data_IF_939591762553
#
_entry.id   IF_939591762553
#
_cell.length_a   1.000
_cell.length_b   1.000
_cell.length_c   1.000
_cell.angle_alpha   90.00
_cell.angle_beta   90.00
_cell.angle_gamma   90.00
#
_symmetry.space_group_name_H-M   'P 1'
#
loop_
_entity.id
_entity.type
_entity.pdbx_description
1 polymer ?
#
# COMPACT_ATOMS: atom_id res chain seq x y z
N UNK A 1 -0.13 76.43 -4.55
CA UNK A 1 0.07 75.23 -5.17
C UNK A 1 0.41 73.70 -4.20
N UNK A 2 -0.81 73.22 -4.48
CA UNK A 2 -0.89 71.96 -3.12
C UNK A 2 -0.72 70.45 -4.38
N UNK A 3 0.24 70.05 -4.39
CA UNK A 3 0.48 68.84 -4.73
C UNK A 3 0.29 67.78 -4.43
N UNK A 4 -1.20 67.24 -4.67
CA UNK A 4 -1.58 65.80 -4.18
C UNK A 4 -0.67 64.71 -4.97
N UNK A 5 0.02 63.62 -3.94
CA UNK A 5 0.39 62.59 -4.05
C UNK A 5 -0.55 61.27 -4.23
N UNK A 6 -0.88 61.00 -5.14
CA UNK A 6 -1.62 59.71 -5.37
C UNK A 6 -0.61 58.47 -5.25
N UNK A 7 -1.07 58.12 -4.03
CA UNK A 7 -0.01 56.28 -3.84
C UNK A 7 -0.92 55.26 -4.56
N UNK A 8 -0.72 55.03 -5.44
CA UNK A 8 -0.95 53.51 -5.94
C UNK A 8 -0.84 52.34 -5.36
N UNK A 9 -2.22 51.99 -4.79
CA UNK A 9 -1.81 50.82 -3.90
C UNK A 9 -1.82 49.38 -4.90
N UNK A 10 -1.10 49.01 -5.11
CA UNK A 10 -0.26 47.61 -6.02
C UNK A 10 -0.67 46.77 -4.95
N UNK A 11 -2.39 46.05 -5.34
CA UNK A 11 -3.01 44.66 -4.80
C UNK A 11 -2.01 43.72 -5.57
N UNK A 12 -0.91 43.05 -4.54
CA UNK A 12 -0.78 41.82 -4.99
C UNK A 12 -1.79 40.95 -4.77
N UNK A 13 -2.39 40.59 -5.83
CA UNK A 13 -3.25 39.00 -5.94
C UNK A 13 -1.97 38.23 -5.96
N UNK A 14 -1.83 37.63 -4.81
CA UNK A 14 -1.05 36.08 -5.27
C UNK A 14 -2.25 35.04 -5.34
N UNK A 15 -2.20 34.99 -6.63
CA UNK A 15 -2.78 33.27 -7.10
C UNK A 15 -2.31 32.46 -6.45
N UNK A 16 -3.35 31.72 -5.33
CA UNK A 16 -3.04 30.55 -4.67
C UNK A 16 -3.49 29.47 -5.92
N UNK A 17 -1.86 28.97 -6.04
CA UNK A 17 -1.99 27.99 -7.66
C UNK A 17 -2.77 26.89 -6.82
N UNK A 18 -4.31 26.79 -7.35
CA UNK A 18 -4.98 25.07 -6.75
C UNK A 18 -3.76 24.02 -7.09
N UNK A 19 -3.57 23.53 -5.57
CA UNK A 19 -2.69 22.08 -6.41
C UNK A 19 -3.54 21.75 -7.29
N UNK A 20 -2.90 20.79 -8.41
CA UNK A 20 -3.51 19.69 -8.99
C UNK A 20 -4.14 18.45 -8.41
N UNK A 21 -5.36 18.34 -9.28
CA UNK A 21 -6.22 17.13 -8.50
C UNK A 21 -5.76 16.00 -8.87
N UNK A 22 -5.93 15.34 -7.47
CA UNK A 22 -4.85 13.87 -7.11
C UNK A 22 -3.34 14.36 -6.44
N UNK A 23 -3.09 15.55 -6.20
CA UNK A 23 -1.91 15.16 -5.84
C UNK A 23 -1.80 15.03 -4.86
N UNK A 24 -0.49 13.97 -4.02
CA UNK A 24 -0.28 13.35 -2.32
C UNK A 24 0.82 14.12 -2.46
N UNK A 25 0.97 13.90 -1.08
CA UNK A 25 2.11 15.05 -0.58
C UNK A 25 2.29 13.96 1.00
N UNK A 26 3.85 13.72 0.92
CA UNK A 26 4.27 13.51 2.31
C UNK A 26 4.37 14.74 3.35
N UNK A 27 4.22 13.32 4.67
CA UNK A 27 3.68 14.18 6.30
C UNK A 27 4.65 15.45 6.43
N UNK A 28 6.10 15.63 5.75
CA UNK A 28 7.12 15.99 6.56
C UNK A 28 7.52 15.79 7.71
N UNK A 29 7.57 14.76 8.28
CA UNK A 29 8.00 14.33 9.45
C UNK A 29 9.14 13.68 9.70
N UNK A 30 9.57 13.58 8.17
CA UNK A 30 11.57 12.71 8.21
C UNK A 30 12.29 13.49 7.62
N UNK A 31 11.31 13.77 6.88
CA UNK A 31 12.25 15.02 5.31
C UNK A 31 11.31 16.28 5.38
N UNK A 32 11.58 17.20 4.58
CA UNK A 32 10.95 18.19 3.58
C UNK A 32 9.69 17.72 2.70
N UNK A 33 8.58 18.07 2.84
CA UNK A 33 7.63 17.96 2.64
C UNK A 33 7.99 17.92 0.55
N UNK A 34 7.11 16.77 0.20
CA UNK A 34 7.45 16.67 -1.15
C UNK A 34 5.98 16.11 -1.99
N UNK A 35 5.64 16.85 -2.85
CA UNK A 35 3.99 16.28 -3.22
C UNK A 35 4.21 15.56 -5.22
N UNK A 36 3.77 14.70 -5.38
CA UNK A 36 3.52 13.95 -6.37
C UNK A 36 2.76 14.32 -7.04
N UNK A 37 2.45 14.67 -8.23
CA UNK A 37 1.31 15.40 -9.12
C UNK A 37 1.60 14.25 -10.01
N UNK A 38 -0.71 14.04 -10.17
CA UNK A 38 -0.29 12.63 -11.29
C UNK A 38 0.13 13.09 -12.77
N UNK A 39 0.57 14.21 -13.32
CA UNK A 39 0.74 14.26 -14.42
C UNK A 39 1.85 14.42 -14.80
N UNK A 40 2.79 15.01 -13.38
CA UNK A 40 4.24 14.98 -13.13
C UNK A 40 4.52 14.01 -12.52
N UNK A 41 4.36 12.39 -12.45
CA UNK A 41 5.00 11.76 -11.73
C UNK A 41 5.72 11.19 -11.82
N UNK A 42 6.54 10.84 -12.94
CA UNK A 42 8.08 10.57 -12.55
C UNK A 42 8.64 11.49 -12.41
N UNK A 43 8.93 12.70 -12.85
CA UNK A 43 9.80 13.56 -12.35
C UNK A 43 9.44 13.75 -10.69
N UNK A 44 8.41 14.49 -10.20
CA UNK A 44 8.22 14.68 -8.76
C UNK A 44 8.11 12.87 -7.80
N UNK A 45 8.34 11.88 -8.73
CA UNK A 45 9.04 10.41 -7.72
C UNK A 45 10.13 10.70 -7.64
N UNK A 46 11.19 11.27 -8.80
CA UNK A 46 12.47 10.66 -8.82
C UNK A 46 12.87 11.94 -7.77
N UNK A 47 12.33 13.46 -7.56
CA UNK A 47 12.78 14.30 -6.81
C UNK A 47 12.60 13.74 -5.54
N UNK A 48 11.72 13.45 -5.39
CA UNK A 48 11.01 12.57 -3.52
C UNK A 48 12.36 11.71 -3.60
N UNK A 49 12.19 10.91 -4.45
CA UNK A 49 13.67 9.60 -3.91
C UNK A 49 14.73 10.58 -3.86
N UNK A 50 15.40 11.33 -4.66
CA UNK A 50 16.46 11.83 -4.25
C UNK A 50 16.62 12.59 -2.90
N UNK A 51 15.77 13.82 -2.68
CA UNK A 51 15.29 14.01 -1.48
C UNK A 51 15.42 13.57 -0.10
N UNK A 52 14.26 12.40 -0.27
CA UNK A 52 14.38 11.73 0.68
C UNK A 52 15.52 10.94 1.24
N UNK A 53 16.44 10.21 0.25
CA UNK A 53 17.30 9.56 0.03
C UNK A 53 18.89 10.40 1.23
N UNK A 54 18.77 11.77 0.48
CA UNK A 54 19.95 12.47 0.91
C UNK A 54 19.05 13.13 2.18
N UNK A 55 17.78 13.72 2.67
CA UNK A 55 17.87 13.66 4.18
C UNK A 55 17.99 12.62 5.11
N UNK A 56 17.86 11.47 4.63
CA UNK A 56 17.85 10.28 5.93
C UNK A 56 19.72 9.72 5.43
N UNK A 57 20.79 10.12 4.83
CA UNK A 57 22.07 9.61 4.81
C UNK A 57 22.29 8.39 3.90
N UNK A 58 21.66 8.34 2.71
CA UNK A 58 21.19 7.49 1.59
C UNK A 58 21.94 7.88 0.58
N UNK A 59 22.63 6.78 -0.19
CA UNK A 59 22.56 7.24 -1.56
C UNK A 59 21.21 7.13 -2.60
N UNK A 60 21.24 8.29 -3.04
CA UNK A 60 19.93 8.13 -4.17
C UNK A 60 19.68 7.31 -5.17
N UNK A 61 20.83 6.63 -5.79
CA UNK A 61 20.57 4.92 -6.59
C UNK A 61 20.69 4.20 -6.14
N UNK A 62 20.91 3.92 -4.39
CA UNK A 62 20.60 2.71 -3.96
C UNK A 62 19.23 2.98 -3.81
N UNK A 63 18.53 4.04 -3.02
CA UNK A 63 17.18 4.26 -2.86
C UNK A 63 16.59 3.93 -4.30
N UNK A 64 16.57 4.54 -5.11
CA UNK A 64 15.65 4.14 -6.53
C UNK A 64 16.10 3.08 -6.98
N UNK A 65 16.84 1.90 -6.98
CA UNK A 65 17.09 0.94 -7.24
C UNK A 65 16.25 -0.20 -6.23
N UNK A 66 15.91 0.13 -5.35
CA UNK A 66 15.88 -0.75 -3.67
C UNK A 66 14.02 -0.30 -4.36
N UNK A 67 13.31 0.96 -4.50
CA UNK A 67 12.40 0.72 -4.64
C UNK A 67 11.55 0.77 -6.25
N UNK A 68 12.26 0.35 -6.84
CA UNK A 68 12.77 -0.20 -8.58
C UNK A 68 12.52 -1.47 -8.31
N UNK A 69 12.90 -2.04 -7.65
CA UNK A 69 12.38 -3.61 -7.03
C UNK A 69 11.42 -4.02 -6.62
N UNK A 70 11.23 -3.20 -5.84
CA UNK A 70 9.61 -3.61 -4.83
C UNK A 70 8.70 -3.12 -5.97
N UNK A 71 8.47 -2.22 -6.63
CA UNK A 71 6.96 -1.82 -7.15
C UNK A 71 7.22 -1.42 -9.14
N UNK A 72 8.89 -1.44 -9.28
CA UNK A 72 8.50 -0.76 -10.51
C UNK A 72 8.26 0.24 -10.50
N UNK A 73 8.23 1.55 -9.25
CA UNK A 73 7.39 2.90 -9.20
C UNK A 73 6.34 2.72 -9.50
N UNK A 74 5.21 1.56 -9.02
CA UNK A 74 4.21 1.23 -8.79
C UNK A 74 3.26 2.07 -7.70
N UNK A 75 2.63 3.39 -7.52
CA UNK A 75 1.74 3.45 -6.31
C UNK A 75 0.59 2.58 -5.65
N UNK A 76 0.69 1.97 -6.82
CA UNK A 76 -1.03 0.93 -6.75
C UNK A 76 -0.39 -0.39 -6.42
N UNK A 77 0.79 -1.18 -6.67
CA UNK A 77 1.24 -2.04 -6.87
C UNK A 77 0.89 -2.87 -5.22
N UNK A 78 0.07 -4.41 -5.20
CA UNK A 78 -0.22 -5.13 -4.31
C UNK A 78 0.43 -6.81 -4.90
N UNK A 79 1.44 -7.05 -3.43
CA UNK A 79 1.89 -8.28 -4.10
C UNK A 79 1.17 -9.52 -3.45
N UNK A 80 1.28 -10.64 -3.43
CA UNK A 80 0.58 -11.80 -3.01
C UNK A 80 0.94 -11.96 -1.39
N UNK A 81 1.86 -11.13 -1.08
CA UNK A 81 2.11 -11.20 0.50
C UNK A 81 1.38 -9.74 1.24
N UNK A 82 0.64 -8.88 0.60
CA UNK A 82 -0.46 -7.92 0.90
C UNK A 82 0.76 -6.77 1.16
N UNK A 83 1.59 -7.01 -0.01
CA UNK A 83 2.72 -5.30 0.48
C UNK A 83 1.70 -4.83 -0.69
N UNK A 84 1.99 -3.27 0.13
CA UNK A 84 1.31 -2.38 -0.39
C UNK A 84 2.11 -0.85 -1.17
N UNK A 85 1.80 -0.36 -2.28
CA UNK A 85 2.18 0.44 -2.60
C UNK A 85 3.66 0.88 -3.06
N UNK A 86 4.28 2.08 -3.77
CA UNK A 86 5.78 2.02 -4.28
C UNK A 86 6.89 1.77 -3.48
N UNK A 87 6.72 1.43 -2.30
CA UNK A 87 7.35 0.86 -1.13
C UNK A 87 7.24 -0.08 -0.31
N UNK A 88 6.06 -1.03 -1.09
CA UNK A 88 5.45 -2.47 -0.81
C UNK A 88 5.75 -2.51 0.83
N UNK A 89 5.05 -1.76 1.51
CA UNK A 89 4.63 -1.80 3.20
C UNK A 89 3.88 -3.32 3.83
N UNK A 90 3.94 -4.29 4.36
CA UNK A 90 2.99 -4.78 4.63
C UNK A 90 2.43 -3.86 5.80
N UNK A 91 1.03 -4.32 5.99
CA UNK A 91 0.09 -3.90 7.06
C UNK A 91 0.85 -3.34 8.28
N UNK A 92 1.29 -4.49 8.76
CA UNK A 92 2.28 -4.73 10.04
C UNK A 92 3.38 -3.58 10.55
N UNK A 93 4.05 -3.50 9.42
CA UNK A 93 5.22 -2.70 9.38
C UNK A 93 4.75 -1.05 9.17
N UNK A 94 3.94 -1.12 8.27
CA UNK A 94 3.11 0.47 8.23
C UNK A 94 2.83 0.84 9.55
N UNK A 95 1.80 0.66 10.04
CA UNK A 95 1.49 0.39 11.71
C UNK A 95 2.41 1.01 12.10
N UNK A 96 3.67 -0.03 12.11
CA UNK A 96 4.95 0.25 13.22
C UNK A 96 5.37 1.64 13.07
N UNK A 97 5.36 2.02 11.71
CA UNK A 97 6.43 2.88 11.47
C UNK A 97 5.53 3.99 11.76
N UNK A 98 4.41 4.34 11.68
CA UNK A 98 3.22 4.86 11.54
C UNK A 98 2.90 5.52 10.20
N UNK A 99 3.09 4.46 9.21
CA UNK A 99 2.50 5.44 7.85
C UNK A 99 1.26 5.30 7.74
N UNK A 100 0.60 5.78 7.12
CA UNK A 100 -1.47 5.86 7.54
C UNK A 100 -1.76 5.35 5.92
N UNK A 101 -1.18 5.61 4.84
CA UNK A 101 -1.66 5.51 3.53
C UNK A 101 -0.10 4.76 3.05
N UNK A 102 -0.04 3.32 2.58
CA UNK A 102 0.53 3.00 1.96
C UNK A 102 0.50 3.07 0.60
N UNK A 103 -0.18 3.44 0.17
CA UNK A 103 -1.07 4.25 -1.43
C UNK A 103 -0.28 5.42 -1.65
N UNK A 104 -0.18 6.15 -0.68
CA UNK A 104 0.56 7.76 -1.42
C UNK A 104 1.80 7.72 -1.53
N UNK A 105 1.72 7.73 -2.50
CA UNK A 105 3.95 7.60 -2.93
C UNK A 105 4.70 8.31 -2.42
N UNK A 106 3.94 9.49 -2.07
CA UNK A 106 4.98 10.25 -1.33
C UNK A 106 5.23 10.28 -0.11
N UNK A 107 4.30 10.17 0.76
CA UNK A 107 4.44 9.32 2.35
C UNK A 107 4.80 8.04 2.54
N UNK A 108 4.71 7.29 1.58
CA UNK A 108 5.47 6.11 1.36
C UNK A 108 6.76 6.16 1.50
N UNK A 109 7.49 6.56 0.51
CA UNK A 109 8.75 6.77 -0.15
C UNK A 109 9.50 7.67 1.18
N UNK A 110 9.09 8.84 1.62
CA UNK A 110 9.11 9.33 3.22
C UNK A 110 9.15 8.46 4.14
N UNK A 111 8.18 7.70 4.47
CA UNK A 111 8.77 6.72 5.56
C UNK A 111 9.80 5.50 4.89
N UNK A 112 10.11 4.84 3.78
CA UNK A 112 10.71 4.29 3.50
C UNK A 112 12.23 4.08 3.60
N UNK A 113 12.00 5.55 3.06
CA UNK A 113 13.96 6.47 3.26
C UNK A 113 14.19 6.55 4.52
N UNK A 114 13.50 6.65 5.48
CA UNK A 114 13.77 6.93 7.15
C UNK A 114 14.07 5.48 7.52
N UNK A 115 12.90 4.22 7.36
CA UNK A 115 13.06 2.86 7.09
C UNK A 115 14.76 2.42 7.51
N UNK A 116 14.81 2.66 6.33
CA UNK A 116 16.14 2.28 5.24
C UNK A 116 17.56 3.13 5.57
N UNK A 117 17.22 4.09 6.20
CA UNK A 117 18.36 4.96 6.81
C UNK A 117 19.10 4.39 8.14
N UNK A 118 17.64 4.44 9.19
CA UNK A 118 17.92 3.65 10.22
C UNK A 118 18.26 2.40 10.19
N UNK A 119 17.44 1.19 9.31
CA UNK A 119 18.73 0.22 9.30
C UNK A 119 20.24 0.28 8.46
N UNK A 120 20.39 1.52 7.73
CA UNK A 120 21.82 1.60 7.48
C UNK A 120 22.71 2.21 8.25
N UNK A 121 22.18 2.97 9.48
CA UNK A 121 23.29 3.35 10.04
C UNK A 121 23.08 2.12 11.36
N UNK A 122 21.89 1.57 11.77
CA UNK A 122 22.13 0.27 12.63
C UNK A 122 23.27 -0.73 12.39
N UNK A 123 22.95 -1.24 10.80
CA UNK A 123 23.53 -2.37 10.52
C UNK A 123 25.24 -1.74 9.58
N UNK A 124 25.58 -0.80 9.64
CA UNK A 124 26.68 -0.47 8.94
C UNK A 124 26.94 -0.05 7.56
N UNK A 125 25.79 -0.24 6.63
CA UNK A 125 25.92 -0.38 5.66
C UNK A 125 24.75 -1.06 4.44
N UNK A 126 24.57 -0.40 3.55
CA UNK A 126 23.40 -0.05 2.67
C UNK A 126 22.92 -1.68 2.16
N UNK A 127 23.96 -2.47 2.17
CA UNK A 127 23.30 -4.01 1.87
C UNK A 127 22.90 -4.92 2.73
N UNK A 128 23.44 -4.21 3.79
CA UNK A 128 22.83 -5.17 5.30
C UNK A 128 21.47 -4.28 5.84
N UNK A 129 21.01 -2.92 5.27
CA UNK A 129 19.80 -2.47 5.29
C UNK A 129 18.77 -2.75 4.47
N UNK A 130 19.15 -3.62 2.86
CA UNK A 130 18.63 -4.16 2.13
C UNK A 130 18.05 -5.62 2.85
N UNK A 131 18.71 -6.34 3.04
CA UNK A 131 18.63 -7.68 3.93
C UNK A 131 17.75 -7.76 5.18
N UNK A 132 17.41 -6.75 5.40
CA UNK A 132 16.41 -6.01 6.86
C UNK A 132 15.27 -5.65 6.23
N UNK A 133 15.11 -4.63 5.06
CA UNK A 133 14.44 -4.33 4.05
C UNK A 133 13.06 -5.08 3.32
N UNK A 134 13.73 -6.73 2.93
CA UNK A 134 12.91 -7.64 2.22
C UNK A 134 13.17 -8.38 3.00
N UNK A 135 13.50 -8.80 4.02
CA UNK A 135 13.81 -10.48 4.92
C UNK A 135 13.54 -10.06 6.60
N UNK A 136 13.11 -8.38 6.33
CA UNK A 136 12.89 -8.33 8.15
C UNK A 136 14.09 -8.28 8.81
N UNK A 137 14.64 -7.12 9.80
CA UNK A 137 15.00 -6.83 10.79
C UNK A 137 15.46 -8.50 11.41
N UNK A 138 15.11 -9.18 12.27
CA UNK A 138 15.34 -10.40 12.46
C UNK A 138 16.06 -11.27 11.42
N UNK A 139 15.76 -11.64 10.03
CA UNK A 139 16.88 -12.22 9.44
C UNK A 139 18.19 -11.31 9.39
N UNK A 140 18.29 -10.17 9.39
CA UNK A 140 19.50 -9.52 8.88
C UNK A 140 20.52 -9.72 10.20
N UNK A 141 19.65 -9.64 11.14
CA UNK A 141 20.45 -9.65 12.84
C UNK A 141 21.10 -11.00 13.10
N UNK A 142 19.81 -11.87 12.41
CA UNK A 142 20.76 -13.64 12.51
C UNK A 142 21.73 -13.36 11.45
N UNK A 143 22.19 -13.40 10.09
CA UNK A 143 22.99 -13.02 9.19
C UNK A 143 23.88 -12.45 9.85
N UNK A 144 23.99 -11.06 10.53
CA UNK A 144 25.16 -10.58 10.96
C UNK A 144 26.05 -11.51 12.52
N UNK A 145 24.94 -12.20 13.22
CA UNK A 145 25.61 -12.92 14.07
C UNK A 145 25.86 -14.77 13.67
N UNK A 146 25.48 -14.64 12.42
CA UNK A 146 25.84 -15.93 11.89
C UNK A 146 24.88 -17.22 12.18
N UNK A 147 23.65 -16.99 12.86
CA UNK A 147 22.95 -18.00 13.80
C UNK A 147 21.68 -18.05 12.90
N UNK A 148 21.74 -17.52 11.47
CA UNK A 148 20.95 -17.88 10.51
C UNK A 148 20.86 -17.53 9.26
N UNK A 149 20.00 -18.19 8.06
CA UNK A 149 20.14 -18.01 6.56
C UNK A 149 18.70 -17.26 5.98
N UNK A 150 19.12 -16.92 4.75
CA UNK A 150 18.35 -16.19 4.15
C UNK A 150 17.42 -16.04 3.47
N UNK A 151 16.24 -16.18 3.08
CA UNK A 151 15.69 -16.71 2.09
C UNK A 151 16.06 -16.18 0.32
N UNK A 152 15.66 -17.43 -0.37
CA UNK A 152 16.27 -17.49 -1.63
C UNK A 152 15.97 -16.05 -2.60
N UNK A 153 14.70 -15.66 -1.68
CA UNK A 153 14.51 -13.74 -2.71
C UNK A 153 14.77 -13.15 -1.50
N UNK A 154 15.56 -12.73 -0.71
CA UNK A 154 16.46 -11.56 0.15
C UNK A 154 17.79 -11.56 -0.26
N UNK A 155 18.00 -12.96 -0.65
CA UNK A 155 19.67 -13.20 -1.00
C UNK A 155 19.47 -12.59 -2.79
N UNK A 156 18.33 -13.07 -3.08
CA UNK A 156 18.17 -12.54 -5.10
C UNK A 156 18.14 -10.81 -4.99
N UNK A 157 17.05 -10.30 -4.15
CA UNK A 157 17.36 -9.12 -3.66
C UNK A 157 18.17 -8.04 -3.82
N UNK A 158 18.92 -8.68 -2.66
CA UNK A 158 20.25 -7.67 -2.15
C UNK A 158 21.17 -8.19 -3.54
N UNK A 159 21.48 -8.65 -4.29
CA UNK A 159 22.40 -8.91 -5.12
C UNK A 159 21.82 -8.06 -6.12
N UNK A 160 20.74 -7.79 -6.74
CA UNK A 160 19.81 -7.22 -7.76
C UNK A 160 20.24 -5.87 -7.35
N UNK A 161 20.27 -5.27 -6.32
CA UNK A 161 20.21 -3.85 -5.81
C UNK A 161 21.66 -3.45 -5.84
N UNK A 162 22.31 -4.19 -5.58
CA UNK A 162 23.43 -3.84 -5.16
C UNK A 162 25.07 -4.70 -5.77
N UNK A 163 24.41 -5.34 -6.48
CA UNK A 163 25.68 -6.07 -7.01
C UNK A 163 26.49 -7.06 -6.43
N UNK A 164 26.06 -7.16 -5.16
CA UNK A 164 26.98 -7.64 -4.68
C UNK A 164 25.92 -9.15 -3.36
N UNK A 165 26.67 -10.08 -3.06
CA UNK A 165 25.79 -10.70 -1.96
C UNK A 165 25.47 -10.29 -0.60
N UNK A 166 25.32 -10.57 -0.13
CA UNK A 166 24.57 -10.50 1.61
C UNK A 166 25.50 -10.90 2.53
N UNK A 167 25.98 -11.72 2.25
CA UNK A 167 27.82 -12.35 2.89
C UNK A 167 29.00 -11.60 2.51
N UNK A 168 28.98 -10.84 1.32
CA UNK A 168 29.92 -9.88 1.00
C UNK A 168 29.59 -8.33 1.66
N UNK A 169 28.94 -8.11 1.96
CA UNK A 169 28.54 -6.89 2.90
C UNK A 169 28.47 -7.10 4.43
N UNK A 170 28.43 -8.36 4.90
CA UNK A 170 28.38 -8.50 6.27
C UNK A 170 29.80 -8.75 6.43
N UNK A 171 30.72 -9.74 5.70
CA UNK A 171 32.47 -9.64 6.09
C UNK A 171 33.06 -8.84 5.63
N UNK A 172 32.93 -8.20 4.09
CA UNK A 172 34.03 -7.33 3.94
C UNK A 172 33.27 -6.52 2.59
N UNK A 173 32.40 -5.79 3.38
CA UNK A 173 31.60 -4.33 2.95
C UNK A 173 32.69 -3.64 2.38
N UNK A 174 32.33 -2.89 1.00
CA UNK A 174 32.96 -1.75 0.47
C UNK A 174 32.86 -0.46 0.74
N UNK A 175 34.41 0.37 0.87
CA UNK A 175 34.28 1.39 1.33
C UNK A 175 33.46 2.57 0.46
N UNK A 176 33.71 2.50 -0.70
CA UNK A 176 32.29 2.96 -1.58
C UNK A 176 32.02 1.77 -2.21
N UNK A 177 31.09 2.41 -2.59
CA UNK A 177 29.86 1.52 -3.71
C UNK A 177 29.58 2.24 -4.87
N UNK A 178 29.40 1.82 -5.99
CA UNK A 178 28.68 2.67 -6.88
C UNK A 178 27.38 2.36 -7.23
N UNK A 179 26.40 3.02 -6.46
CA UNK A 179 25.25 3.03 -6.54
C UNK A 179 24.29 3.65 -8.03
N UNK A 180 25.05 4.43 -9.20
CA UNK A 180 24.58 5.58 -10.17
C UNK A 180 24.34 4.51 -11.20
N UNK A 181 22.92 4.84 -11.52
CA UNK A 181 21.58 4.25 -12.17
C UNK A 181 21.92 3.70 -13.45
N UNK A 182 22.88 4.77 -13.86
CA UNK A 182 23.49 4.53 -15.51
C UNK A 182 24.48 5.37 -15.86
N UNK A 183 25.76 4.80 -15.56
CA UNK A 183 26.64 5.21 -15.71
C UNK A 183 27.50 6.92 -15.15
N UNK A 184 27.69 7.40 -16.06
CA UNK A 184 28.29 8.64 -15.82
C UNK A 184 26.59 9.93 -15.62
N UNK A 185 26.19 9.42 -15.88
CA UNK A 185 24.14 10.01 -16.13
C UNK A 185 24.09 10.59 -14.78
N UNK A 186 23.75 11.67 -14.56
CA UNK A 186 23.41 12.37 -13.33
C UNK A 186 21.90 11.96 -12.72
N UNK A 187 21.51 11.82 -11.14
CA UNK A 187 20.71 11.12 -11.07
C UNK A 187 19.25 11.56 -11.36
N UNK A 188 19.14 12.58 -11.42
CA UNK A 188 17.51 12.63 -12.02
C UNK A 188 17.27 12.38 -13.55
N UNK A 189 18.18 12.67 -14.98
CA UNK A 189 18.02 11.78 -15.86
C UNK A 189 18.03 10.52 -16.35
N UNK A 190 18.86 9.63 -15.20
CA UNK A 190 19.24 8.12 -15.24
C UNK A 190 17.83 7.79 -14.71
N UNK A 191 17.03 8.52 -13.44
CA UNK A 191 15.79 7.64 -12.47
C UNK A 191 14.44 8.61 -13.56
N UNK A 192 14.71 9.30 -14.46
CA UNK A 192 13.52 9.17 -15.54
C UNK A 192 13.69 8.62 -16.23
N UNK A 193 14.72 8.01 -16.76
CA UNK A 193 15.08 6.96 -18.01
C UNK A 193 14.60 5.67 -17.36
N UNK A 194 14.58 5.21 -16.29
CA UNK A 194 14.48 4.06 -15.35
C UNK A 194 12.88 4.16 -15.79
N UNK A 195 12.37 5.03 -14.94
CA UNK A 195 11.00 5.72 -15.01
C UNK A 195 10.50 5.13 -16.27
N UNK A 196 11.07 5.50 -17.13
CA UNK A 196 9.91 5.30 -18.44
C UNK A 196 9.64 3.83 -18.71
N UNK A 197 10.06 2.68 -18.05
CA UNK A 197 9.81 1.53 -18.10
C UNK A 197 8.64 0.71 -16.83
N UNK A 198 8.26 1.87 -16.15
CA UNK A 198 6.98 1.29 -15.17
C UNK A 198 6.01 0.71 -15.89
N UNK A 199 5.16 -0.27 -14.97
CA UNK A 199 3.88 -0.62 -15.72
C UNK A 199 2.88 -0.09 -14.21
N UNK A 200 2.03 0.75 -14.65
CA UNK A 200 0.75 0.80 -13.60
C UNK A 200 0.07 -0.30 -13.23
N UNK A 201 -0.36 -0.63 -11.98
CA UNK A 201 -1.82 -1.65 -11.55
C UNK A 201 -2.93 -0.31 -11.08
N UNK A 202 -3.88 -1.14 -11.42
CA UNK A 202 -5.30 -0.45 -11.01
C UNK A 202 -5.02 -0.58 -9.59
N UNK A 203 -5.67 0.97 -9.28
CA UNK A 203 -5.53 0.83 -7.35
C UNK A 203 -6.41 -0.17 -7.45
N UNK A 204 -6.13 -0.82 -5.84
CA UNK A 204 -7.17 -1.44 -5.07
C UNK A 204 -8.24 -1.20 -4.64
N UNK A 205 -9.65 -1.49 -5.15
CA UNK A 205 -10.68 -0.95 -4.30
C UNK A 205 -10.87 -1.59 -3.25
N UNK A 206 -10.96 -0.67 -2.09
CA UNK A 206 -10.45 -0.84 -0.93
C UNK A 206 -11.54 -1.55 -0.51
N UNK A 207 -11.62 -2.64 0.07
CA UNK A 207 -12.31 -3.81 0.87
C UNK A 207 -13.69 -3.27 1.72
N UNK A 208 -14.24 -3.63 1.35
CA UNK A 208 -15.60 -3.23 2.12
C UNK A 208 -15.68 -3.77 3.35
N UNK A 209 -15.85 -2.46 4.47
CA UNK A 209 -15.75 -2.46 5.33
C UNK A 209 -17.32 -3.54 5.76
N UNK A 210 -17.38 -4.60 5.94
CA UNK A 210 -18.67 -5.85 5.99
C UNK A 210 -19.16 -5.17 7.79
N UNK A 211 -20.24 -5.54 7.56
CA UNK A 211 -21.08 -5.24 9.25
C UNK A 211 -20.52 -6.34 10.28
N UNK A 212 -20.05 -6.36 11.21
CA UNK A 212 -20.14 -7.89 12.76
C UNK A 212 -20.24 -8.95 12.32
N UNK A 213 -21.73 -8.77 11.88
CA UNK A 213 -22.86 -9.90 11.75
C UNK A 213 -23.87 -9.91 10.82
N UNK A 214 -23.49 -11.21 10.44
CA UNK A 214 -24.99 -11.49 9.08
C UNK A 214 -25.95 -12.21 9.35
N UNK A 215 -26.95 -12.23 8.82
CA UNK A 215 -28.00 -12.72 8.50
C UNK A 215 -27.87 -14.00 6.60
N UNK A 216 -27.48 -14.85 6.96
CA UNK A 216 -27.43 -15.21 5.32
C UNK A 216 -28.89 -16.15 5.24
N UNK A 217 -29.02 -15.56 3.76
CA UNK A 217 -30.86 -15.66 2.82
C UNK A 217 -30.52 -16.73 2.24
N UNK A 218 -28.90 -16.83 1.58
CA UNK A 218 -28.81 -17.70 0.30
C UNK A 218 -27.65 -18.00 0.04
N UNK A 219 -27.37 -18.94 -0.70
CA UNK A 219 -25.60 -19.15 -1.63
C UNK A 219 -25.71 -19.65 -2.63
N UNK A 220 -24.68 -19.48 -3.54
CA UNK A 220 -24.79 -20.23 -4.81
C UNK A 220 -22.84 -20.54 -4.99
N UNK A 221 -22.73 -20.64 -6.27
CA UNK A 221 -21.72 -21.66 -6.64
C UNK A 221 -20.77 -20.28 -7.33
N UNK A 222 -21.97 -19.43 -7.92
CA UNK A 222 -21.36 -17.92 -8.50
C UNK A 222 -21.95 -16.95 -7.55
N UNK A 223 -21.05 -15.39 -7.51
CA UNK A 223 -22.26 -14.77 -7.63
C UNK A 223 -23.60 -14.18 -8.12
N UNK A 224 -23.53 -14.05 -9.29
CA UNK A 224 -24.56 -14.18 -9.69
C UNK A 224 -25.67 -15.16 -9.54
N UNK A 225 -25.75 -16.67 -9.63
CA UNK A 225 -26.44 -18.01 -8.78
C UNK A 225 -26.31 -17.40 -7.38
N UNK A 226 -26.04 -16.67 -6.63
CA UNK A 226 -26.02 -16.86 -5.05
C UNK A 226 -26.99 -15.95 -5.42
N UNK A 227 -27.01 -14.69 -5.61
CA UNK A 227 -27.79 -13.23 -5.84
C UNK A 227 -29.30 -13.84 -6.61
N UNK A 228 -29.29 -14.58 -7.25
CA UNK A 228 -29.91 -15.01 -7.95
C UNK A 228 -31.41 -16.01 -7.21
N UNK A 229 -30.76 -16.83 -6.37
CA UNK A 229 -30.83 -17.61 -5.32
C UNK A 229 -31.52 -16.46 -4.21
N UNK A 230 -30.93 -15.56 -3.58
CA UNK A 230 -31.44 -15.01 -2.91
C UNK A 230 -32.97 -14.26 -3.29
N UNK A 231 -32.90 -13.32 -4.85
CA UNK A 231 -34.00 -12.83 -4.90
C UNK A 231 -35.52 -14.19 -5.05
N UNK A 232 -34.94 -15.27 -5.69
CA UNK A 232 -36.36 -16.01 -5.13
C UNK A 232 -36.37 -16.33 -4.18
N UNK A 233 -35.66 -16.76 -3.30
CA UNK A 233 -36.56 -17.52 -1.72
C UNK A 233 -36.45 -16.35 -0.65
N UNK A 234 -36.20 -14.56 -0.78
CA UNK A 234 -36.59 -14.19 -0.43
C UNK A 234 -37.86 -13.40 -0.59
N UNK A 235 -38.90 -13.74 -1.79
CA UNK A 235 -39.44 -13.01 -2.75
C UNK A 235 -40.63 -12.55 -0.96
N UNK A 236 -41.58 -13.40 -0.47
CA UNK A 236 -42.02 -13.37 0.08
C UNK A 236 -41.68 -12.13 1.55
N UNK A 237 -40.50 -12.12 1.54
CA UNK A 237 -39.63 -11.52 3.11
C UNK A 237 -39.57 -9.88 2.45
N UNK A 238 -39.98 -9.81 1.37
CA UNK A 238 -38.82 -8.27 0.63
C UNK A 238 -39.38 -6.96 1.71
N UNK A 239 -40.61 -7.23 2.21
CA UNK A 239 -41.25 -5.87 3.20
C UNK A 239 -40.49 -5.77 4.50
N UNK A 240 -40.13 -7.22 4.95
CA UNK A 240 -39.60 -7.39 6.12
C UNK A 240 -38.10 -6.89 6.10
N UNK A 241 -37.27 -6.79 4.59
CA UNK A 241 -35.86 -7.13 4.36
C UNK A 241 -35.60 -5.30 4.23
N UNK A 242 -37.01 -4.76 3.48
CA UNK A 242 -37.17 -3.16 3.21
C UNK A 242 -35.71 -2.41 2.26
N UNK A 243 -35.85 -3.64 1.20
CA UNK A 243 -34.91 -2.92 0.23
C UNK A 243 -33.36 -2.58 0.84
N UNK A 244 -33.16 -3.20 1.80
CA UNK A 244 -31.47 -3.29 2.20
C UNK A 244 -30.89 -4.27 0.62
N UNK A 245 -29.40 -3.78 0.94
CA UNK A 245 -28.56 -4.52 -0.21
C UNK A 245 -27.91 -5.87 0.67
N UNK A 246 -28.26 -7.18 0.06
CA UNK A 246 -27.26 -8.09 0.56
C UNK A 246 -25.39 -7.70 0.46
N UNK A 247 -24.93 -7.68 1.20
CA UNK A 247 -23.55 -8.33 0.97
C UNK A 247 -23.34 -9.86 0.32
N UNK A 248 -22.21 -10.26 0.04
CA UNK A 248 -21.62 -11.35 -0.13
C UNK A 248 -20.20 -11.67 0.09
N UNK A 249 -19.88 -12.72 0.57
CA UNK A 249 -18.50 -13.39 1.05
C UNK A 249 -18.61 -14.12 0.64
N UNK A 250 -17.02 -14.72 0.07
CA UNK A 250 -16.92 -16.54 -0.23
C UNK A 250 -16.47 -17.15 1.01
N UNK A 251 -17.44 -18.02 1.47
CA UNK A 251 -16.92 -19.09 2.26
C UNK A 251 -16.26 -20.46 1.98
N UNK A 252 -14.91 -21.19 2.09
CA UNK A 252 -14.41 -22.62 2.07
C UNK A 252 -15.22 -23.54 2.37
N UNK A 253 -15.23 -24.30 1.44
CA UNK A 253 -16.54 -25.54 2.00
C UNK A 253 -15.75 -26.70 1.08
N UNK A 254 -15.35 -27.95 1.92
CA UNK A 254 -15.35 -29.21 1.12
C UNK A 254 -16.14 -29.68 0.58
N UNK A 255 -17.56 -29.55 0.64
CA UNK A 255 -18.79 -29.90 -0.32
C UNK A 255 -18.81 -29.32 -1.41
N UNK A 256 -18.55 -28.23 -1.66
CA UNK A 256 -18.25 -27.30 -2.79
C UNK A 256 -17.80 -28.24 -3.90
N UNK A 257 -18.04 -28.06 -5.25
CA UNK A 257 -17.14 -28.60 -6.54
C UNK A 257 -15.99 -27.58 -6.89
N UNK A 258 -16.47 -26.32 -6.23
CA UNK A 258 -15.56 -25.17 -6.47
C UNK A 258 -15.15 -24.84 -5.18
N UNK A 259 -14.67 -25.58 -3.62
CA UNK A 259 -13.67 -25.23 -3.00
C UNK A 259 -14.74 -24.38 -2.01
N UNK A 260 -15.84 -23.93 -2.37
CA UNK A 260 -16.68 -22.97 -1.49
C UNK A 260 -18.15 -22.77 -2.38
N UNK A 261 -18.32 -21.36 -1.57
CA UNK A 261 -20.12 -21.07 -1.86
C UNK A 261 -19.63 -19.67 -1.81
N UNK A 262 -20.25 -18.72 -2.52
CA UNK A 262 -20.86 -17.03 -2.34
C UNK A 262 -21.91 -17.04 -1.33
N UNK A 263 -21.65 -16.76 0.26
CA UNK A 263 -22.95 -16.72 0.83
C UNK A 263 -23.72 -15.11 0.78
N UNK A 264 -25.10 -14.91 0.38
CA UNK A 264 -25.58 -13.71 0.15
C UNK A 264 -25.79 -13.23 2.14
N UNK A 265 -25.58 -12.04 2.83
CA UNK A 265 -25.84 -11.90 3.88
C UNK A 265 -26.34 -10.63 3.81
N UNK A 266 -26.83 -10.27 5.11
CA UNK A 266 -28.10 -9.08 5.30
C UNK A 266 -26.93 -8.33 6.76
N UNK A 267 -26.60 -7.21 6.56
CA UNK A 267 -25.57 -6.68 7.59
C UNK A 267 -26.52 -6.43 8.97
N UNK A 268 -25.42 -6.50 10.23
CA UNK A 268 -26.30 -6.07 11.37
C UNK A 268 -24.77 -5.70 12.72
N UNK A 269 -24.95 -5.02 12.93
CA UNK A 269 -23.71 -4.69 13.53
C UNK A 269 -23.84 -5.16 15.47
N UNK A 270 -25.17 -6.05 15.60
CA UNK A 270 -25.11 -7.00 16.59
C UNK A 270 -25.40 -8.37 16.40
N UNK A 271 -25.09 -9.49 17.59
CA UNK A 271 -25.82 -10.51 17.30
C UNK A 271 -27.33 -11.17 17.75
N UNK A 272 -27.81 -9.63 18.41
CA UNK A 272 -29.50 -9.62 18.60
C UNK A 272 -30.21 -8.93 17.98
N UNK A 273 -29.61 -8.18 16.87
CA UNK A 273 -30.31 -7.81 15.67
C UNK A 273 -30.19 -8.40 14.83
N UNK A 274 -29.36 -9.19 14.44
CA UNK A 274 -29.18 -9.70 13.51
C UNK A 274 -30.10 -11.49 13.50
N UNK A 275 -30.19 -11.50 15.02
CA UNK A 275 -31.09 -13.10 15.75
C UNK A 275 -32.37 -12.40 15.50
N UNK A 276 -32.66 -11.08 15.58
CA UNK A 276 -34.16 -10.59 15.44
C UNK A 276 -34.60 -10.19 14.23
N UNK A 277 -33.96 -9.74 12.79
CA UNK A 277 -34.05 -9.72 11.79
C UNK A 277 -34.33 -11.55 11.18
N UNK A 278 -33.59 -12.52 11.07
CA UNK A 278 -33.74 -14.14 11.19
C UNK A 278 -35.42 -14.24 11.57
N UNK A 279 -35.57 -14.17 13.09
CA UNK A 279 -36.66 -15.20 13.66
C UNK A 279 -37.82 -13.97 12.48
N UNK A 280 -37.85 -12.81 12.40
CA UNK A 280 -38.55 -11.92 11.52
C UNK A 280 -38.73 -12.67 10.19
N UNK A 281 -37.66 -12.91 9.41
CA UNK A 281 -37.82 -13.81 7.98
C UNK A 281 -38.64 -14.55 8.05
N UNK A 282 -38.08 -16.05 9.68
CA UNK A 282 -38.85 -17.34 9.46
C UNK A 282 -40.53 -16.92 9.63
N UNK A 283 -40.75 -15.67 10.15
CA UNK A 283 -42.31 -15.75 10.34
C UNK A 283 -42.84 -15.37 9.16
N UNK A 284 -42.15 -14.94 7.94
CA UNK A 284 -42.81 -14.33 6.48
C UNK A 284 -42.86 -15.60 5.81
N UNK A 285 -41.83 -16.53 6.28
CA UNK A 285 -41.42 -18.40 5.32
C UNK A 285 -40.13 -18.12 4.94
N UNK A 286 -39.53 -17.45 4.89
CA UNK A 286 -37.83 -17.41 4.70
C UNK A 286 -37.17 -17.77 5.03
N UNK A 287 -36.06 -18.70 4.64
CA UNK A 287 -34.63 -19.57 5.37
C UNK A 287 -33.76 -18.37 5.63
N UNK A 288 -33.49 -18.38 7.04
CA UNK A 288 -31.97 -18.21 7.37
C UNK A 288 -31.11 -18.69 8.75
N UNK A 289 -29.92 -18.44 8.45
CA UNK A 289 -28.97 -18.76 9.71
C UNK A 289 -28.21 -17.04 9.87
N UNK A 290 -27.67 -17.37 11.01
CA UNK A 290 -26.85 -15.91 11.62
C UNK A 290 -25.58 -16.44 12.00
N UNK A 291 -24.21 -15.17 11.56
CA UNK A 291 -22.77 -15.75 11.62
C UNK A 291 -22.13 -14.52 11.94
N UNK A 292 -21.35 -14.43 12.42
CA UNK A 292 -20.60 -13.46 12.51
C UNK A 292 -19.55 -13.12 10.93
N UNK A 293 -19.29 -12.05 10.78
CA UNK A 293 -18.83 -11.81 9.45
C UNK A 293 -17.21 -12.12 9.27
N UNK A 294 -16.74 -12.72 10.13
CA UNK A 294 -15.19 -12.69 10.48
C UNK A 294 -14.68 -13.65 9.10
#
# INVERSE_FOLDING_TARGET
MRVLWRVLLLLCLSGQALAEPGTLCSTGQHAQTQCIRPSHFVHDTCQAIEQFAIANDLDPGFFARLIWQESRFDPNALSHANAMGIAQFIASTAALRGLKDPYNPAEALEFSAEYLGEMTRKYGNPGLAAVGYNGGERRAEGLIAKTGGLARETINYVKIITGLTAETWRDSPPEDHDFRLDGDTPFQPACHALARHRRLTAYPEPEPVLPPWGVQVAFGLSESAALSKYRATTRSCRRTIGGEEPFLIWSKSRASPKGGYYMVRLGRNSRDAAWKLCAALKRNGCICAVYATD
#
